data_IF_257548014143
#
_entry.id   IF_257548014143
#
_cell.length_a   1.000
_cell.length_b   1.000
_cell.length_c   1.000
_cell.angle_alpha   90.00
_cell.angle_beta   90.00
_cell.angle_gamma   90.00
#
_symmetry.space_group_name_H-M   'P 1'
#
loop_
_entity.id
_entity.type
_entity.pdbx_description
1 polymer ?
#
# COMPACT_ATOMS: atom_id res chain seq x y z
N UNK A 1 1.56 13.03 -6.69
CA UNK A 1 0.57 12.67 -5.67
C UNK A 1 -0.61 13.59 -6.46
N UNK A 2 -1.97 12.68 -6.91
CA UNK A 2 -3.27 13.38 -7.38
C UNK A 2 -4.22 13.32 -6.00
N UNK A 3 -4.63 14.66 -5.57
CA UNK A 3 -5.10 14.69 -4.50
C UNK A 3 -5.96 16.43 -4.72
N UNK A 4 -7.55 16.09 -4.47
CA UNK A 4 -8.43 17.20 -4.53
C UNK A 4 -8.59 17.33 -2.96
N UNK A 5 -8.07 19.35 -2.65
CA UNK A 5 -8.80 19.40 -2.12
C UNK A 5 -10.33 19.74 -1.72
N UNK A 6 -11.01 19.61 -0.85
CA UNK A 6 -12.61 19.62 -0.02
C UNK A 6 -12.48 20.74 1.08
N UNK A 7 -13.44 21.22 1.20
CA UNK A 7 -13.57 22.20 2.58
C UNK A 7 -15.00 21.00 2.91
N UNK A 8 -15.25 20.55 4.32
CA UNK A 8 -16.08 20.03 4.30
C UNK A 8 -16.75 20.62 5.78
N UNK A 9 -18.30 20.59 5.88
CA UNK A 9 -18.63 20.93 7.42
C UNK A 9 -19.38 19.91 7.90
N UNK A 10 -18.80 19.86 9.42
CA UNK A 10 -19.80 18.36 9.75
C UNK A 10 -20.16 18.88 11.27
N UNK A 11 -20.82 17.58 12.18
CA UNK A 11 -21.54 18.15 13.76
C UNK A 11 -20.18 17.76 14.15
N UNK A 12 -20.43 18.86 15.14
CA UNK A 12 -19.17 18.77 15.96
C UNK A 12 -18.58 17.69 16.62
N UNK A 13 -19.39 16.62 17.60
CA UNK A 13 -19.20 15.25 17.59
C UNK A 13 -18.65 14.36 17.31
N UNK A 14 -18.59 14.56 15.93
CA UNK A 14 -18.76 13.85 14.64
C UNK A 14 -16.08 14.47 14.15
N UNK A 15 -16.51 15.24 14.05
CA UNK A 15 -15.10 16.00 14.41
C UNK A 15 -14.45 15.51 15.61
N UNK A 16 -14.82 15.51 16.38
CA UNK A 16 -14.18 15.04 18.15
C UNK A 16 -13.87 13.51 17.99
N UNK A 17 -14.67 12.62 18.02
CA UNK A 17 -15.24 11.34 17.16
C UNK A 17 -13.58 10.79 16.34
N UNK A 18 -13.80 12.18 15.56
CA UNK A 18 -12.34 11.64 14.71
C UNK A 18 -10.98 12.09 15.16
N UNK A 19 -11.04 13.10 15.53
CA UNK A 19 -9.91 12.83 16.48
C UNK A 19 -9.59 11.83 17.19
N UNK A 20 -10.25 11.71 18.25
CA UNK A 20 -10.34 10.63 19.58
C UNK A 20 -9.55 9.70 18.44
N UNK A 21 -9.77 9.11 17.45
CA UNK A 21 -9.46 7.48 16.22
C UNK A 21 -8.05 7.79 15.84
N UNK A 22 -7.82 9.32 15.76
CA UNK A 22 -6.42 9.70 15.36
C UNK A 22 -5.19 9.07 16.42
N UNK A 23 -5.89 10.20 17.83
CA UNK A 23 -5.15 10.12 18.94
C UNK A 23 -4.87 8.68 19.69
N UNK A 24 -5.97 7.44 19.10
CA UNK A 24 -5.71 6.41 19.86
C UNK A 24 -5.08 5.39 18.69
N UNK A 25 -4.33 6.09 17.56
CA UNK A 25 -3.97 5.28 16.45
C UNK A 25 -4.15 4.50 15.30
N UNK A 26 -5.54 4.61 15.70
CA UNK A 26 -6.23 3.96 14.43
C UNK A 26 -6.23 4.28 13.31
N UNK A 27 -5.76 5.78 12.83
CA UNK A 27 -5.97 6.33 11.68
C UNK A 27 -4.48 7.49 11.86
N UNK A 28 -3.92 7.59 10.68
CA UNK A 28 -2.47 8.17 10.90
C UNK A 28 -3.24 10.11 10.58
N UNK A 29 -4.53 10.29 10.27
CA UNK A 29 -5.10 11.46 10.24
C UNK A 29 -6.51 11.75 9.73
N UNK A 30 -7.01 13.09 10.39
CA UNK A 30 -8.51 13.27 10.16
C UNK A 30 -9.08 13.15 8.35
N UNK A 31 -7.79 13.54 7.77
CA UNK A 31 -7.95 12.97 5.88
C UNK A 31 -8.36 11.65 5.97
N UNK A 32 -7.49 10.44 6.84
CA UNK A 32 -7.84 9.39 6.71
C UNK A 32 -9.14 8.69 7.24
N UNK A 33 -9.41 9.04 8.13
CA UNK A 33 -10.71 8.94 8.57
C UNK A 33 -11.76 9.16 7.23
N UNK A 34 -11.93 10.78 7.16
CA UNK A 34 -12.75 10.76 5.81
C UNK A 34 -12.67 9.95 4.43
N UNK A 35 -11.62 9.95 4.21
CA UNK A 35 -11.05 9.03 2.95
C UNK A 35 -11.72 7.35 3.22
N UNK A 36 -11.53 7.33 4.00
CA UNK A 36 -11.90 5.62 4.97
C UNK A 36 -13.83 5.59 4.48
N UNK A 37 -14.26 6.29 5.05
CA UNK A 37 -15.88 6.95 5.23
C UNK A 37 -15.94 6.96 3.47
N UNK A 38 -15.81 7.84 2.75
CA UNK A 38 -16.11 7.77 1.61
C UNK A 38 -15.42 6.64 0.67
N UNK A 39 -14.80 5.77 0.94
CA UNK A 39 -14.16 4.72 0.17
C UNK A 39 -15.35 3.44 0.40
N UNK A 40 -15.65 3.44 1.93
CA UNK A 40 -16.85 2.75 2.57
C UNK A 40 -18.43 3.15 1.75
N UNK A 41 -18.33 4.12 1.49
CA UNK A 41 -19.79 4.18 0.92
C UNK A 41 -19.54 4.15 -0.59
N UNK A 42 -18.43 4.62 -0.84
CA UNK A 42 -18.42 4.49 -2.93
C UNK A 42 -18.02 2.84 -3.25
N UNK A 43 -17.27 2.36 -2.35
CA UNK A 43 -17.12 1.13 -2.86
C UNK A 43 -18.41 0.02 -2.95
N UNK A 44 -19.71 1.17 -2.30
CA UNK A 44 -20.93 0.14 -2.71
C UNK A 44 -21.21 0.80 -4.67
N UNK A 45 -20.74 1.76 -4.78
CA UNK A 45 -21.27 1.88 -6.84
C UNK A 45 -20.01 1.01 -7.29
N UNK A 46 -20.24 0.05 -8.22
CA UNK A 46 -19.73 -0.91 -9.11
C UNK A 46 -18.22 -0.26 -9.82
N UNK A 47 -18.14 0.80 -9.93
CA UNK A 47 -17.34 1.80 -10.65
C UNK A 47 -15.91 1.90 -10.03
N UNK A 48 -15.98 1.84 -8.08
CA UNK A 48 -14.62 2.60 -7.39
C UNK A 48 -14.57 1.18 -6.34
N UNK A 49 -13.10 0.70 -6.82
CA UNK A 49 -13.15 -0.84 -5.46
C UNK A 49 -12.36 0.28 -4.54
N UNK A 50 -12.11 -0.57 -3.55
CA UNK A 50 -12.41 -0.63 -1.70
C UNK A 50 -11.53 0.55 -2.11
N UNK A 51 -10.25 1.18 -2.91
CA UNK A 51 -8.98 1.34 -2.49
C UNK A 51 -9.38 3.32 -3.06
N UNK A 52 -10.83 3.41 -3.45
CA UNK A 52 -11.19 4.25 -4.27
C UNK A 52 -10.55 4.96 -5.97
N UNK A 53 -9.85 3.32 -6.49
CA UNK A 53 -9.47 3.70 -7.77
C UNK A 53 -10.56 2.82 -8.74
N UNK A 54 -10.14 3.43 -9.73
CA UNK A 54 -10.74 2.09 -10.93
C UNK A 54 -10.32 1.01 -10.75
N UNK A 55 -11.15 -0.24 -11.18
CA UNK A 55 -10.52 -1.79 -10.80
C UNK A 55 -9.65 -1.61 -11.68
N UNK A 56 -9.55 -1.29 -13.24
CA UNK A 56 -8.03 -1.30 -13.93
C UNK A 56 -6.80 -0.58 -13.24
N UNK A 57 -6.83 0.44 -12.79
CA UNK A 57 -5.64 1.15 -11.82
C UNK A 57 -5.27 0.04 -10.73
N UNK A 58 -6.39 -0.41 -9.93
CA UNK A 58 -6.19 -1.18 -8.41
C UNK A 58 -5.31 -2.53 -9.34
N UNK A 59 -5.50 -2.80 -10.33
CA UNK A 59 -4.92 -3.73 -10.77
C UNK A 59 -3.39 -4.08 -11.27
N UNK A 60 -3.79 -2.38 -11.83
CA UNK A 60 -1.72 -2.01 -12.52
C UNK A 60 -0.93 -2.00 -11.04
N UNK A 61 -1.28 -1.38 -10.42
CA UNK A 61 -0.81 -0.89 -9.14
C UNK A 61 -0.46 -2.20 -8.12
N UNK A 62 -1.27 -3.24 -7.93
CA UNK A 62 -1.01 -4.54 -7.87
C UNK A 62 -0.10 -5.34 -8.88
N UNK A 63 0.12 -4.98 -9.99
CA UNK A 63 0.89 -5.83 -10.79
C UNK A 63 2.19 -5.23 -10.82
N UNK A 64 2.41 -3.95 -10.32
CA UNK A 64 3.38 -3.62 -10.42
C UNK A 64 4.01 -3.60 -8.91
N UNK A 65 3.29 -3.57 -7.63
CA UNK A 65 3.53 -3.87 -6.31
C UNK A 65 3.92 -5.47 -6.64
N UNK A 66 3.46 -6.66 -7.38
CA UNK A 66 4.09 -7.96 -7.58
C UNK A 66 4.91 -8.11 -8.27
N UNK A 67 5.58 -7.07 -9.40
CA UNK A 67 6.89 -7.29 -9.73
C UNK A 67 8.25 -7.31 -8.76
N UNK A 68 8.87 -7.88 -8.71
CA UNK A 68 10.22 -8.12 -7.99
C UNK A 68 10.79 -6.87 -8.46
N UNK A 69 11.45 -5.46 -7.48
CA UNK A 69 12.06 -4.49 -7.53
C UNK A 69 13.61 -4.53 -8.25
N UNK A 70 13.75 -6.28 -7.64
CA UNK A 70 15.27 -6.33 -8.29
C UNK A 70 15.32 -8.12 -8.65
N UNK A 71 15.72 -7.89 -10.07
CA UNK A 71 15.92 -9.75 -10.44
C UNK A 71 17.18 -10.69 -9.73
N UNK A 72 17.88 -9.97 -8.80
CA UNK A 72 18.75 -10.71 -8.24
C UNK A 72 18.74 -11.77 -7.62
N UNK A 73 18.00 -12.17 -7.04
CA UNK A 73 17.44 -13.06 -5.64
C UNK A 73 16.38 -13.97 -6.36
N UNK A 74 16.12 -14.13 -7.58
CA UNK A 74 15.31 -15.66 -8.21
C UNK A 74 16.09 -17.03 -7.21
N UNK A 75 15.15 -18.16 -6.49
CA UNK A 75 15.52 -19.02 -5.85
C UNK A 75 14.69 -20.20 -6.40
N UNK A 76 14.85 -21.17 -7.18
CA UNK A 76 14.75 -22.06 -7.51
C UNK A 76 13.69 -23.28 -7.59
N UNK A 77 13.14 -23.26 -5.71
CA UNK A 77 13.01 -23.96 -4.75
C UNK A 77 14.02 -25.41 -4.57
N UNK A 78 14.84 -25.73 -5.33
CA UNK A 78 15.74 -26.80 -4.90
C UNK A 78 16.52 -26.43 -3.89
N UNK A 79 16.99 -27.22 -2.78
CA UNK A 79 17.95 -27.13 -1.65
C UNK A 79 17.69 -25.64 -0.44
N UNK A 80 18.72 -25.26 0.50
CA UNK A 80 18.04 -24.50 1.46
C UNK A 80 18.15 -23.00 1.12
N UNK A 81 17.35 -22.29 0.74
CA UNK A 81 17.28 -21.10 0.40
C UNK A 81 18.79 -20.65 1.28
N UNK A 82 19.11 -20.58 2.17
CA UNK A 82 20.14 -19.87 3.29
C UNK A 82 21.70 -20.19 2.42
N UNK A 83 21.42 -21.51 1.50
CA UNK A 83 22.86 -22.03 0.75
C UNK A 83 22.91 -21.12 -0.32
N UNK A 84 21.68 -21.20 -1.04
CA UNK A 84 21.72 -20.64 -1.90
C UNK A 84 22.20 -18.97 -2.33
N UNK A 85 21.37 -17.87 -0.93
CA UNK A 85 22.01 -16.72 -0.92
C UNK A 85 23.47 -16.79 -0.65
N UNK A 86 23.79 -17.12 0.34
CA UNK A 86 25.42 -16.94 0.68
C UNK A 86 26.15 -17.90 -0.61
N UNK A 87 25.65 -18.81 -1.38
CA UNK A 87 26.40 -18.93 -2.80
C UNK A 87 26.92 -18.11 -3.70
N UNK A 88 25.52 -17.50 -4.31
CA UNK A 88 25.74 -15.74 -4.89
C UNK A 88 25.71 -14.77 -4.27
N UNK A 89 26.24 -14.60 -2.94
CA UNK A 89 27.12 -13.41 -2.41
C UNK A 89 28.37 -13.73 -2.05
N UNK A 90 28.96 -15.01 -2.53
CA UNK A 90 30.25 -15.27 -2.60
C UNK A 90 30.49 -14.93 -4.28
N UNK A 91 30.05 -15.40 -5.12
CA UNK A 91 30.02 -14.93 -6.89
C UNK A 91 30.73 -13.38 -6.92
N UNK A 92 29.90 -12.76 -6.53
CA UNK A 92 29.54 -11.61 -6.56
C UNK A 92 30.85 -10.27 -6.19
N UNK A 93 31.76 -10.77 -5.22
CA UNK A 93 32.81 -11.04 -4.48
C UNK A 93 34.21 -11.31 -5.25
N UNK A 94 34.39 -11.83 -6.24
CA UNK A 94 35.30 -12.92 -6.98
C UNK A 94 35.61 -11.97 -8.43
N UNK A 95 34.50 -11.42 -8.65
CA UNK A 95 34.26 -10.75 -9.75
C UNK A 95 34.82 -9.31 -10.02
N UNK A 96 35.71 -8.76 -8.79
CA UNK A 96 36.93 -7.55 -9.11
C UNK A 96 38.09 -8.00 -9.11
N UNK A 97 38.80 -8.14 -9.68
CA UNK A 97 40.19 -8.32 -10.21
C UNK A 97 40.79 -7.86 -11.50
#
# INVERSE_FOLDING_TARGET
MNTVTINVTMPRGLMEAARQLVASGWYESISEVVRSGVRQVAGQQKQLTVNGFTPEFEEEVLKAAAEPVDESLVWDGKGSFVTSVLNKGKRHKNGKS
#
